data_IF_185162835124
#
_entry.id   IF_185162835124
#
_cell.length_a   1.000
_cell.length_b   1.000
_cell.length_c   1.000
_cell.angle_alpha   90.00
_cell.angle_beta   90.00
_cell.angle_gamma   90.00
#
_symmetry.space_group_name_H-M   'P 1'
#
loop_
_entity.id
_entity.type
_entity.pdbx_description
1 polymer ?
#
# COMPACT_ATOMS: atom_id res chain seq x y z
N UNK A 1 -10.20 1.12 14.83
CA UNK A 1 -9.00 0.87 14.21
C UNK A 1 -8.02 -0.04 14.63
N UNK A 2 -7.95 -1.34 14.11
CA UNK A 2 -6.85 -2.13 14.60
C UNK A 2 -5.78 -1.68 14.73
N UNK A 3 -4.86 -1.57 15.75
CA UNK A 3 -3.08 -1.58 15.00
C UNK A 3 -2.70 -2.03 14.58
N UNK A 4 -2.77 -2.72 13.56
CA UNK A 4 -2.32 -3.09 12.70
C UNK A 4 -2.76 -3.13 11.44
N UNK A 5 -4.13 -2.01 11.50
CA UNK A 5 -4.71 -1.66 10.20
C UNK A 5 -3.63 -0.49 9.74
N UNK A 6 -2.74 0.69 10.53
CA UNK A 6 -2.28 1.26 10.49
C UNK A 6 -1.07 1.38 10.05
N UNK A 7 -0.05 0.13 10.94
CA UNK A 7 0.84 -0.54 10.20
C UNK A 7 0.93 -0.97 9.08
N UNK A 8 -0.08 -1.81 9.10
CA UNK A 8 -0.40 -1.99 7.21
C UNK A 8 -0.20 -0.50 6.25
N UNK A 9 -1.53 0.00 6.69
CA UNK A 9 -1.50 1.52 5.69
C UNK A 9 0.09 2.32 5.92
N UNK A 10 0.96 2.33 6.53
CA UNK A 10 1.95 2.72 6.89
C UNK A 10 2.58 1.87 5.62
N UNK A 11 3.46 0.99 5.80
CA UNK A 11 3.55 0.32 4.62
C UNK A 11 2.72 0.28 3.35
N UNK A 12 2.09 0.18 3.42
CA UNK A 12 1.64 0.41 1.42
C UNK A 12 1.48 1.60 0.81
N UNK A 13 1.78 2.11 1.86
CA UNK A 13 2.15 3.54 1.40
C UNK A 13 3.32 3.92 1.08
N UNK A 14 4.62 3.19 1.17
CA UNK A 14 5.90 3.59 0.47
C UNK A 14 5.36 3.35 -0.72
N UNK A 15 4.83 2.46 -1.30
CA UNK A 15 4.38 2.10 -3.29
C UNK A 15 4.23 3.61 -3.60
N UNK A 16 3.91 5.16 -3.12
CA UNK A 16 3.14 5.79 -3.81
C UNK A 16 4.36 6.77 -3.77
N UNK A 17 5.25 7.14 -2.38
CA UNK A 17 6.26 8.11 -3.21
C UNK A 17 6.98 8.22 -4.05
N UNK A 18 7.29 9.26 -3.83
CA UNK A 18 7.84 10.09 -5.18
C UNK A 18 9.41 9.82 -4.93
N UNK A 19 9.53 8.94 -4.85
CA UNK A 19 11.20 7.71 -4.82
C UNK A 19 11.22 6.39 -5.36
N UNK A 20 12.11 6.05 -5.97
CA UNK A 20 12.48 4.64 -6.15
C UNK A 20 11.93 3.68 -5.41
N UNK A 21 10.76 2.99 -5.63
CA UNK A 21 10.59 2.17 -4.68
C UNK A 21 11.25 0.65 -4.74
N UNK A 22 12.13 0.16 -3.75
CA UNK A 22 13.03 -0.50 -4.41
C UNK A 22 12.56 -1.96 -3.47
N UNK A 23 13.96 -3.29 -3.50
CA UNK A 23 13.09 -4.31 -2.92
C UNK A 23 13.92 -4.65 -1.62
N UNK A 24 14.21 -3.41 -0.88
CA UNK A 24 14.03 -3.35 0.61
C UNK A 24 12.67 -2.93 0.60
N UNK A 25 12.18 -1.82 0.19
CA UNK A 25 10.70 -1.89 0.25
C UNK A 25 9.78 -2.96 0.34
N UNK A 26 9.93 -3.48 -1.03
CA UNK A 26 9.05 -4.98 -1.16
C UNK A 26 8.87 -6.20 0.32
N UNK A 27 10.34 -5.79 0.30
CA UNK A 27 10.34 -6.85 1.57
C UNK A 27 9.98 -6.10 2.80
N UNK A 28 9.87 -5.04 2.86
CA UNK A 28 9.38 -4.30 4.71
C UNK A 28 7.78 -4.41 4.21
N UNK A 29 7.26 -4.31 3.02
CA UNK A 29 5.78 -4.49 3.49
C UNK A 29 5.38 -6.15 3.40
N UNK A 30 6.29 -6.99 2.94
CA UNK A 30 5.89 -8.24 2.99
C UNK A 30 5.67 -8.85 4.44
N UNK A 31 6.95 -8.10 5.37
CA UNK A 31 7.23 -8.23 6.67
C UNK A 31 6.47 -7.77 7.44
N UNK A 32 5.69 -6.68 6.99
CA UNK A 32 4.64 -6.07 7.61
C UNK A 32 3.04 -6.75 7.77
N UNK A 33 3.18 -7.37 6.52
CA UNK A 33 1.99 -8.15 5.88
C UNK A 33 1.63 -9.22 7.09
N UNK A 34 3.01 -10.44 7.04
CA UNK A 34 3.17 -11.37 7.86
C UNK A 34 2.92 -10.90 9.79
N UNK A 35 3.57 -9.86 10.12
CA UNK A 35 3.75 -9.13 11.24
C UNK A 35 2.36 -8.70 11.65
N UNK A 36 1.36 -8.37 10.76
CA UNK A 36 0.15 -7.98 11.57
C UNK A 36 -1.17 -8.80 11.03
N UNK A 37 -0.34 -10.25 10.70
CA UNK A 37 -1.79 -11.41 10.62
C UNK A 37 -3.02 -11.00 8.72
N UNK A 38 -2.28 -9.88 8.41
CA UNK A 38 -3.60 -10.11 6.94
C UNK A 38 -3.17 -10.76 6.01
N UNK A 39 -4.16 -11.61 5.60
CA UNK A 39 -3.93 -12.33 4.87
C UNK A 39 -3.65 -11.50 3.47
N UNK A 40 -3.24 -12.23 2.23
CA UNK A 40 -2.70 -11.46 0.87
C UNK A 40 -4.04 -11.11 0.64
N UNK A 41 -4.96 -11.75 0.47
CA UNK A 41 -6.55 -11.17 -0.18
C UNK A 41 -7.12 -10.24 0.36
N UNK A 42 -6.70 -9.51 2.04
CA UNK A 42 -7.44 -8.34 3.05
C UNK A 42 -6.18 -7.57 2.26
N UNK A 43 -4.67 -7.90 2.50
CA UNK A 43 -3.82 -7.16 2.12
C UNK A 43 -3.96 -6.22 0.55
N UNK A 44 -4.38 -6.89 0.04
CA UNK A 44 -4.67 -6.54 -1.55
C UNK A 44 -5.81 -5.80 -1.76
N UNK A 45 -6.72 -5.95 -1.07
CA UNK A 45 -8.20 -5.40 -0.80
C UNK A 45 -7.96 -3.75 -0.04
N UNK A 46 -6.89 -3.94 0.89
CA UNK A 46 -6.77 -2.68 1.45
C UNK A 46 -6.18 -1.79 0.78
N UNK A 47 -4.90 -2.14 -0.38
CA UNK A 47 -4.11 -1.77 -1.28
C UNK A 47 -5.32 -1.13 -2.04
N UNK A 48 -5.57 -1.64 -2.73
CA UNK A 48 -6.60 -1.06 -3.55
C UNK A 48 -8.16 -0.16 -3.21
N UNK A 49 -8.35 -0.75 -1.88
CA UNK A 49 -9.70 0.01 -1.24
C UNK A 49 -9.54 1.29 -0.74
N UNK A 50 -8.36 0.90 0.04
CA UNK A 50 -8.20 2.15 1.28
C UNK A 50 -7.43 2.98 0.69
N UNK A 51 -5.47 2.48 0.04
CA UNK A 51 -4.44 3.15 -0.05
C UNK A 51 -4.70 4.07 -1.43
N UNK A 52 -5.11 3.38 -2.08
CA UNK A 52 -4.54 3.57 -4.11
C UNK A 52 -5.25 4.92 -3.88
N UNK A 53 -6.53 4.81 -3.88
CA UNK A 53 -7.40 6.11 -4.03
C UNK A 53 -7.40 7.37 -3.42
N UNK A 54 -6.66 7.49 -2.41
CA UNK A 54 -6.35 8.17 -1.32
C UNK A 54 -4.91 9.02 -1.94
N UNK A 55 -3.72 7.91 -2.32
CA UNK A 55 -2.50 8.24 -2.68
C UNK A 55 -2.13 8.32 -3.95
N UNK A 56 -2.70 7.42 -4.94
CA UNK A 56 -2.48 7.88 -6.55
C UNK A 56 -1.91 9.45 -6.82
N UNK A 57 -2.83 10.51 -6.29
CA UNK A 57 -2.72 11.63 -7.06
C UNK A 57 -1.23 11.83 -6.49
N UNK A 58 -0.30 11.44 -5.65
CA UNK A 58 1.32 12.32 -5.23
C UNK A 58 2.16 11.63 -6.84
N UNK A 59 1.88 10.41 -7.02
CA UNK A 59 2.39 9.98 -8.17
C UNK A 59 2.28 11.04 -9.86
N UNK A 60 1.47 11.87 -9.59
CA UNK A 60 1.13 12.36 -10.69
C UNK A 60 1.58 14.02 -10.16
N UNK A 61 2.08 14.52 -9.22
CA UNK A 61 2.82 15.40 -9.05
C UNK A 61 4.23 15.85 -9.10
N UNK A 62 5.10 16.83 -9.77
CA UNK A 62 6.07 16.82 -10.06
C UNK A 62 6.79 16.82 -8.92
N UNK A 63 6.49 16.61 -8.22
CA UNK A 63 6.87 17.04 -6.62
C UNK A 63 6.57 16.51 -5.50
N UNK A 64 5.79 14.75 -5.52
CA UNK A 64 4.70 14.50 -4.54
C UNK A 64 5.81 14.19 -3.17
N UNK A 65 5.06 13.78 -2.33
CA UNK A 65 5.49 13.23 -1.08
C UNK A 65 6.65 12.66 -1.04
N UNK A 66 7.82 12.67 -0.16
CA UNK A 66 9.03 11.67 -0.57
C UNK A 66 9.96 10.92 0.51
N UNK A 67 9.06 11.59 1.73
CA UNK A 67 9.46 11.28 3.16
C UNK A 67 8.10 10.23 3.94
N UNK A 68 7.38 10.18 3.58
CA UNK A 68 6.16 9.56 3.97
C UNK A 68 5.27 10.17 4.70
N UNK A 69 4.43 9.95 5.24
CA UNK A 69 3.06 10.01 5.74
C UNK A 69 3.13 10.01 7.18
N UNK A 70 2.60 10.78 8.11
CA UNK A 70 2.60 11.29 9.25
C UNK A 70 1.00 9.60 9.68
N UNK A 71 1.37 9.55 11.15
CA UNK A 71 0.04 8.58 11.65
C UNK A 71 -1.28 9.28 11.44
N UNK A 72 -1.21 10.64 11.91
CA UNK A 72 -2.31 11.45 12.15
C UNK A 72 -2.73 11.71 10.95
N UNK A 73 -1.95 12.11 9.44
CA UNK A 73 -2.48 12.36 8.32
C UNK A 73 -3.20 10.85 7.61
N UNK A 74 -2.84 9.67 7.56
CA UNK A 74 -3.23 8.47 7.74
C UNK A 74 -4.41 7.86 7.42
N UNK A 75 -4.87 8.66 9.00
CA UNK A 75 -5.79 8.39 9.73
C UNK A 75 -7.02 9.56 8.66
N UNK A 76 -6.68 10.36 9.13
CA UNK A 76 -7.43 11.60 8.68
C UNK A 76 -8.05 11.16 7.14
N UNK A 77 -6.94 11.12 5.84
CA UNK A 77 -7.41 11.04 4.77
C UNK A 77 -7.24 9.37 4.23
N UNK A 78 -7.41 8.11 5.14
CA UNK A 78 -7.55 6.63 4.83
C UNK A 78 -8.79 6.63 5.65
N UNK A 79 -10.03 5.48 4.50
CA UNK A 79 -10.79 5.04 5.27
C UNK A 79 -11.24 3.32 5.32
N UNK A 80 -11.39 2.89 6.43
CA UNK A 80 -11.78 1.48 6.67
C UNK A 80 -13.17 1.08 5.15
N UNK A 81 -12.66 0.24 4.41
CA UNK A 81 -13.54 -0.61 3.85
C UNK A 81 -13.68 -2.06 4.07
N UNK A 82 -14.94 -1.96 4.31
CA UNK A 82 -15.51 -3.50 4.65
C UNK A 82 -15.80 -4.93 3.43
N UNK A 83 -15.62 -4.01 2.54
CA UNK A 83 -15.68 -4.93 1.08
C UNK A 83 -14.24 -5.43 0.10
N UNK A 84 -14.48 -6.44 -0.56
CA UNK A 84 -13.26 -6.93 -1.31
C UNK A 84 -13.19 -5.69 -2.51
N UNK A 85 -11.93 -5.22 -2.46
CA UNK A 85 -11.93 -4.38 -3.60
C UNK A 85 -11.13 -4.45 -4.79
N UNK A 86 -11.79 -3.92 -5.90
CA UNK A 86 -11.18 -4.29 -7.33
C UNK A 86 -9.94 -3.31 -7.49
N UNK A 87 -9.03 -3.65 -8.18
CA UNK A 87 -7.96 -3.04 -9.03
C UNK A 87 -8.63 -2.13 -10.01
N UNK A 88 -8.32 -0.98 -9.56
CA UNK A 88 -9.15 -0.14 -10.52
C UNK A 88 -8.37 -0.23 -12.48
N UNK A 89 -8.97 0.58 -13.29
CA UNK A 89 -8.53 -0.08 -14.49
C UNK A 89 -7.45 2.01 -14.74
N UNK A 90 -6.49 1.16 -15.62
CA UNK A 90 -5.21 2.26 -16.19
C UNK A 90 -3.92 1.78 -16.07
N UNK A 91 -3.13 2.95 -16.69
CA UNK A 91 -1.69 2.65 -16.65
C UNK A 91 -0.96 3.03 -15.02
N UNK A 92 -1.70 3.59 -13.81
CA UNK A 92 -0.98 3.45 -12.92
C UNK A 92 -1.39 2.55 -12.34
N UNK A 93 -2.68 1.82 -12.61
CA UNK A 93 -2.81 0.53 -11.42
C UNK A 93 -2.38 -0.94 -11.99
N UNK A 94 -1.80 -0.45 -13.44
CA UNK A 94 -1.00 -1.76 -13.77
C UNK A 94 0.50 -1.53 -13.66
N UNK A 95 1.09 -0.11 -13.37
CA UNK A 95 2.14 -0.07 -12.65
C UNK A 95 2.20 -0.81 -11.22
N UNK A 96 1.54 -0.45 -10.22
CA UNK A 96 0.85 -0.57 -9.04
C UNK A 96 0.90 -2.08 -9.16
N UNK A 97 0.58 -2.37 -9.94
CA UNK A 97 0.27 -4.16 -9.78
C UNK A 97 1.78 -5.13 -9.83
N UNK A 98 2.41 -3.95 -11.06
CA UNK A 98 3.58 -4.82 -10.75
C UNK A 98 4.51 -4.65 -9.72
N UNK A 99 4.48 -3.87 -8.80
CA UNK A 99 5.39 -3.35 -7.70
C UNK A 99 4.65 -4.28 -6.56
N UNK A 100 3.13 -4.33 -6.58
CA UNK A 100 2.42 -5.35 -5.74
C UNK A 100 2.86 -6.56 -6.13
N UNK A 101 3.20 -7.42 -7.00
CA UNK A 101 3.64 -8.72 -7.45
C UNK A 101 5.02 -8.54 -6.50
N UNK A 102 5.94 -7.72 -6.54
CA UNK A 102 7.27 -7.68 -6.20
C UNK A 102 7.53 -8.55 -4.40
N UNK A 103 5.98 -7.44 -4.16
CA UNK A 103 5.77 -7.66 -2.89
C UNK A 103 5.64 -9.03 -2.97
N UNK A 104 4.52 -9.51 -3.10
CA UNK A 104 4.13 -11.17 -3.41
C UNK A 104 4.81 -12.10 -3.26
N UNK A 105 5.98 -11.99 -4.32
CA UNK A 105 7.13 -12.51 -4.17
C UNK A 105 7.76 -12.83 -3.00
N UNK A 106 8.07 -12.15 -2.47
CA UNK A 106 8.70 -11.98 -1.11
C UNK A 106 7.94 -12.31 0.24
N UNK A 107 6.73 -12.84 -0.31
CA UNK A 107 5.90 -13.88 0.88
C UNK A 107 5.96 -15.13 1.15
N UNK A 108 6.08 -15.81 2.26
CA UNK A 108 6.40 -17.10 2.26
C UNK A 108 5.27 -17.95 1.44
N UNK A 109 5.26 -19.08 0.86
CA UNK A 109 4.10 -19.73 0.26
C UNK A 109 3.20 -19.95 1.11
N UNK A 110 2.31 -19.62 0.96
CA UNK A 110 1.09 -19.84 1.92
C UNK A 110 0.12 -21.06 1.87
#
# INVERSE_FOLDING_TARGET
MTPGRLKLWQALSTLFLDTEVGDDDFAYIARVIQETGYSVTDAQSILWGEVYPALVPNLLCVAGEWAGWSDEWLLAHLRVRGRKARRPWGFLAREMEKQWREVLRRLPPG
#
